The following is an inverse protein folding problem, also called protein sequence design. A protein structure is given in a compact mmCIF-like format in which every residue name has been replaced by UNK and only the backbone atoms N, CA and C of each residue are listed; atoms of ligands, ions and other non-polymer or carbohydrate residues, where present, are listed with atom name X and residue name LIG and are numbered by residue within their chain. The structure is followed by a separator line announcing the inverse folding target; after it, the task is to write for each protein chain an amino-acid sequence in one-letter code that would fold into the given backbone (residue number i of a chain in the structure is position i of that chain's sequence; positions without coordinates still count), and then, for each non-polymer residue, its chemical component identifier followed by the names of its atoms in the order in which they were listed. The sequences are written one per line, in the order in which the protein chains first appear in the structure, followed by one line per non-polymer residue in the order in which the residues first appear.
data_IF_984470367032
#
_entry.id   IF_984470367032
#
_cell.length_a   1.000
_cell.length_b   1.000
_cell.length_c   1.000
_cell.angle_alpha   90.00
_cell.angle_beta   90.00
_cell.angle_gamma   90.00
#
_symmetry.space_group_name_H-M   'P 1'
#
loop_
_entity.id
_entity.type
_entity.pdbx_description
1 polymer ?
#
# COMPACT_ATOMS: atom_id res chain seq x y z
N UNK A 1 13.27 -7.77 -13.30
CA UNK A 1 12.67 -7.59 -12.13
C UNK A 1 11.36 -6.88 -12.05
N UNK A 2 10.24 -7.19 -10.83
CA UNK A 2 9.78 -6.49 -10.81
C UNK A 2 9.49 -4.52 -10.51
N UNK A 3 8.94 -4.11 -11.18
CA UNK A 3 9.10 -2.04 -11.08
C UNK A 3 9.31 -2.21 -9.17
N UNK A 4 10.04 -1.04 -9.04
CA UNK A 4 10.25 -1.00 -7.97
C UNK A 4 11.63 -1.90 -6.84
N UNK A 5 11.82 -2.81 -7.88
CA UNK A 5 12.59 -3.34 -6.70
C UNK A 5 13.50 -3.34 -6.23
N UNK A 6 14.23 -2.44 -6.89
CA UNK A 6 15.45 -1.55 -6.43
C UNK A 6 15.05 -0.79 -5.14
N UNK A 7 13.79 -0.21 -4.78
CA UNK A 7 13.30 0.54 -3.72
C UNK A 7 12.88 -0.87 -1.98
N UNK A 8 12.05 -1.95 -2.54
CA UNK A 8 11.35 -2.78 -2.40
C UNK A 8 11.21 -3.78 -3.23
N UNK A 9 12.89 -4.86 -2.48
CA UNK A 9 13.23 -5.88 -2.97
C UNK A 9 12.02 -7.28 -3.36
N UNK A 10 11.32 -8.06 -3.88
CA UNK A 10 11.02 -9.32 -3.96
C UNK A 10 11.03 -10.07 -2.30
N UNK A 11 12.43 -10.36 -2.02
CA UNK A 11 12.88 -11.52 -0.91
C UNK A 11 12.16 -10.60 -0.03
N UNK A 12 12.59 -9.16 0.27
CA UNK A 12 11.70 -8.71 1.12
C UNK A 12 10.78 -8.32 1.88
N UNK A 13 9.46 -8.42 0.40
CA UNK A 13 8.04 -8.40 0.57
C UNK A 13 7.89 -9.74 0.83
N UNK A 14 8.84 -11.08 0.63
CA UNK A 14 8.07 -12.35 0.65
C UNK A 14 8.24 -12.96 1.97
N UNK A 15 9.46 -12.46 2.92
CA UNK A 15 9.79 -12.43 4.31
C UNK A 15 8.92 -11.60 4.67
N UNK A 16 8.32 -10.65 5.05
CA UNK A 16 7.73 -9.89 5.31
C UNK A 16 6.33 -10.55 5.73
N UNK A 17 5.93 -10.51 4.58
CA UNK A 17 4.88 -11.98 4.38
C UNK A 17 4.26 -13.05 5.12
N UNK A 18 5.79 -13.48 4.67
CA UNK A 18 5.79 -15.05 5.78
C UNK A 18 5.81 -14.94 7.35
N UNK A 19 6.66 -13.73 7.83
CA UNK A 19 7.16 -13.58 9.07
C UNK A 19 5.49 -13.35 9.62
N UNK A 20 4.38 -12.15 9.05
CA UNK A 20 3.17 -11.69 9.44
C UNK A 20 2.40 -13.00 9.50
N UNK A 21 2.41 -14.13 9.29
CA UNK A 21 1.31 -15.37 8.81
C UNK A 21 0.51 -14.58 7.75
N UNK A 22 0.64 -14.20 7.12
CA UNK A 22 -0.18 -13.97 5.73
C UNK A 22 -0.49 -15.40 4.88
N UNK A 23 -1.85 -15.53 5.12
CA UNK A 23 -2.13 -16.90 3.93
C UNK A 23 -2.16 -16.69 2.85
N UNK A 24 -0.94 -16.39 1.81
CA UNK A 24 -0.87 -16.52 0.54
C UNK A 24 -0.49 -17.81 -0.31
N UNK A 25 -0.68 -18.64 -0.90
CA UNK A 25 -0.97 -19.78 -1.53
C UNK A 25 0.86 -20.07 -1.46
N UNK A 26 1.68 -20.80 -0.81
CA UNK A 26 2.89 -21.27 -1.31
C UNK A 26 3.27 -22.02 -2.26
N UNK A 27 1.99 -22.17 -3.42
CA UNK A 27 1.91 -22.82 -4.08
C UNK A 27 3.23 -22.77 -5.03
N UNK A 28 4.60 -23.24 -6.24
CA UNK A 28 5.43 -22.74 -6.77
C UNK A 28 5.23 -22.36 -7.76
N UNK A 29 3.46 -22.42 -8.34
CA UNK A 29 3.59 -21.83 -9.81
C UNK A 29 2.30 -21.30 -9.54
N UNK A 30 1.97 -20.33 -8.32
CA UNK A 30 1.08 -19.22 -7.47
C UNK A 30 1.30 -17.88 -8.19
N UNK A 31 0.91 -17.19 -9.42
CA UNK A 31 0.72 -16.22 -10.14
C UNK A 31 0.80 -14.87 -9.27
N UNK A 32 -0.17 -15.15 -7.71
CA UNK A 32 -0.52 -13.71 -7.28
C UNK A 32 0.63 -14.26 -6.52
N UNK A 33 1.91 -13.73 -6.22
CA UNK A 33 2.72 -14.07 -4.52
C UNK A 33 2.55 -12.81 -4.18
N UNK A 34 3.05 -12.92 -3.11
CA UNK A 34 3.04 -11.44 -2.43
C UNK A 34 3.44 -10.47 -3.06
N UNK A 35 4.75 -10.70 -3.62
CA UNK A 35 5.22 -9.41 -4.52
C UNK A 35 4.37 -9.03 -5.75
N UNK A 36 4.35 -9.80 -6.54
CA UNK A 36 3.03 -9.39 -7.44
C UNK A 36 1.78 -8.96 -7.33
N UNK A 37 1.32 -9.30 -6.23
CA UNK A 37 -0.22 -9.06 -5.31
C UNK A 37 0.15 -7.10 -5.24
N UNK A 38 1.26 -6.92 -4.38
CA UNK A 38 1.40 -6.08 -3.69
C UNK A 38 2.03 -5.09 -5.13
N UNK A 39 2.94 -5.36 -5.90
CA UNK A 39 3.13 -4.31 -7.56
C UNK A 39 1.71 -4.10 -8.17
N UNK A 40 0.64 -5.21 -8.28
CA UNK A 40 -0.51 -4.69 -8.74
C UNK A 40 -1.51 -3.97 -7.83
N UNK A 41 -1.52 -4.26 -7.20
CA UNK A 41 -1.98 -3.07 -6.05
C UNK A 41 -1.83 -2.04 -6.07
N UNK A 42 -0.14 -1.39 -5.95
CA UNK A 42 0.52 -0.05 -6.34
C UNK A 42 0.38 0.74 -7.63
N UNK A 43 0.30 -0.29 -8.37
CA UNK A 43 -0.11 -0.35 -10.06
C UNK A 43 -1.47 0.40 -10.16
N UNK A 44 -2.34 -0.12 -9.30
CA UNK A 44 -3.64 0.28 -9.74
C UNK A 44 -3.77 1.95 -8.51
N UNK A 45 -3.28 1.74 -7.58
CA UNK A 45 -3.40 2.99 -6.93
C UNK A 45 -2.66 4.35 -7.32
N UNK A 46 -1.43 4.19 -7.82
CA UNK A 46 -0.78 5.37 -8.80
C UNK A 46 -1.74 5.25 -10.06
N UNK A 47 -2.51 5.05 -10.86
CA UNK A 47 -2.83 5.26 -11.50
C UNK A 47 -4.32 5.99 -11.57
N UNK A 48 -5.19 6.42 -12.65
CA UNK A 48 -6.34 7.33 -12.26
C UNK A 48 -7.41 6.87 -13.55
N UNK A 49 -8.88 7.15 -12.67
CA UNK A 49 -9.67 6.60 -13.61
C UNK A 49 -10.10 5.21 -13.86
N UNK A 50 -10.09 5.20 -14.95
CA UNK A 50 -10.21 3.44 -15.85
C UNK A 50 -8.97 2.63 -15.32
N UNK A 51 -8.08 3.27 -15.46
CA UNK A 51 -6.53 2.38 -15.20
C UNK A 51 -6.43 1.60 -13.71
N UNK A 52 -7.81 2.32 -12.80
CA UNK A 52 -7.50 1.86 -11.46
C UNK A 52 -8.51 0.59 -11.52
N UNK A 53 -9.19 0.24 -12.21
CA UNK A 53 -9.91 -0.76 -12.36
C UNK A 53 -9.22 -2.08 -12.09
N UNK A 54 -9.59 -3.39 -11.17
CA UNK A 54 -8.91 -4.68 -11.32
C UNK A 54 -8.38 -4.79 -12.45
N UNK A 55 -9.30 -5.21 -13.40
CA UNK A 55 -9.16 -5.93 -14.63
C UNK A 55 -8.00 -4.75 -15.45
N UNK A 56 -7.66 -3.45 -15.37
CA UNK A 56 -6.37 -2.94 -15.58
C UNK A 56 -5.41 -3.25 -15.34
N UNK A 57 -5.16 -3.60 -13.32
CA UNK A 57 -4.57 -4.27 -12.75
C UNK A 57 -3.46 -5.56 -13.44
N UNK A 58 -4.99 -6.40 -13.58
CA UNK A 58 -4.39 -7.57 -13.97
C UNK A 58 -4.27 -7.69 -15.66
N UNK A 59 -4.26 -6.95 -16.36
CA UNK A 59 -3.61 -6.30 -17.87
C UNK A 59 -2.37 -5.80 -17.73
N UNK A 60 -1.81 -5.13 -16.28
CA UNK A 60 -0.59 -4.93 -16.32
C UNK A 60 0.20 -6.24 -16.03
N UNK A 61 -0.42 -6.87 -15.06
CA UNK A 61 0.55 -8.09 -14.50
C UNK A 61 0.74 -9.48 -15.54
N UNK A 62 -0.59 -9.43 -16.95
CA UNK A 62 -0.44 -10.27 -17.55
C UNK A 62 0.52 -9.56 -18.70
N UNK A 63 1.08 -8.39 -18.72
CA UNK A 63 2.06 -7.77 -19.43
C UNK A 63 3.74 -8.47 -18.65
N UNK A 64 3.59 -7.92 -17.27
CA UNK A 64 4.39 -7.83 -16.77
C UNK A 64 4.91 -9.55 -16.91
N UNK A 65 4.28 -10.43 -16.67
CA UNK A 65 4.79 -12.14 -16.93
C UNK A 65 5.57 -12.21 -18.31
N UNK A 66 4.55 -11.78 -19.21
CA UNK A 66 4.65 -11.66 -20.62
C UNK A 66 6.96 -11.33 -20.98
N UNK A 67 6.55 -10.14 -20.36
CA UNK A 67 8.09 -9.57 -19.92
C UNK A 67 8.90 -10.17 -19.66
N UNK A 68 8.89 -11.12 -18.17
CA UNK A 68 9.73 -12.30 -17.45
C UNK A 68 9.96 -13.52 -18.47
N UNK A 69 8.93 -13.46 -19.95
CA UNK A 69 9.10 -15.10 -19.72
C UNK A 69 8.12 -15.62 -19.43
N UNK A 70 7.74 -15.58 -18.32
CA UNK A 70 6.29 -16.39 -17.46
C UNK A 70 5.59 -16.69 -18.65
N UNK A 71 4.52 -17.97 -18.10
CA UNK A 71 2.90 -17.98 -18.64
C UNK A 71 2.28 -17.06 -18.32
N UNK A 72 1.20 -16.21 -19.33
CA UNK A 72 0.54 -15.28 -18.49
C UNK A 72 -0.99 -15.91 -17.93
N UNK A 73 -1.30 -14.88 -16.96
CA UNK A 73 -2.22 -15.59 -16.32
C UNK A 73 -3.48 -15.19 -17.11
N UNK A 74 -4.67 -16.29 -16.37
CA UNK A 74 -6.02 -15.43 -17.18
C UNK A 74 -6.81 -13.78 -16.94
N UNK A 75 -7.31 -13.73 -18.10
CA UNK A 75 -7.98 -12.13 -18.02
C UNK A 75 -8.63 -11.82 -16.90
N UNK A 76 -9.29 -12.80 -16.19
CA UNK A 76 -10.38 -12.88 -14.84
C UNK A 76 -9.61 -12.36 -13.71
N UNK A 77 -10.65 -10.62 -12.92
CA UNK A 77 -10.28 -10.08 -12.08
C UNK A 77 -10.09 -11.23 -10.69
N UNK A 78 -10.88 -11.92 -11.04
CA UNK A 78 -11.22 -12.87 -9.54
C UNK A 78 -10.32 -13.36 -8.66
N UNK A 79 -8.76 -14.14 -9.20
CA UNK A 79 -7.76 -14.44 -8.88
C UNK A 79 -7.38 -13.62 -8.00
N UNK A 80 -7.21 -12.21 -8.28
CA UNK A 80 -6.43 -10.74 -8.25
C UNK A 80 -6.97 -10.14 -7.05
N UNK A 81 -8.32 -10.07 -7.15
CA UNK A 81 -9.08 -9.73 -6.49
C UNK A 81 -9.25 -10.48 -4.59
N UNK A 82 -9.36 -11.93 -4.70
CA UNK A 82 -8.86 -12.76 -3.80
C UNK A 82 -7.61 -12.58 -2.86
N UNK A 83 -5.87 -12.16 -4.00
CA UNK A 83 -4.69 -12.06 -3.63
C UNK A 83 -4.68 -10.54 -2.79
N UNK A 84 -5.27 -9.88 -3.47
CA UNK A 84 -5.41 -8.20 -2.39
C UNK A 84 -6.41 -8.29 -1.50
N UNK A 85 -6.84 -8.91 -1.24
CA UNK A 85 -7.71 -8.90 0.30
C UNK A 85 -6.88 -9.86 0.71
N UNK A 86 -5.86 -10.30 1.14
CA UNK A 86 -4.93 -10.71 1.62
C UNK A 86 -3.64 -10.04 2.15
N UNK A 87 -3.95 -8.69 1.41
CA UNK A 87 -2.48 -7.60 1.94
C UNK A 87 -3.28 -6.79 3.39
N UNK A 88 -2.28 -7.20 4.15
CA UNK A 88 -3.31 -6.94 5.36
C UNK A 88 -2.61 -5.42 5.84
N UNK A 89 -2.96 -4.72 6.43
CA UNK A 89 -2.68 -3.43 7.21
C UNK A 89 -1.16 -3.57 8.00
N UNK A 90 -0.99 -4.32 8.79
CA UNK A 90 0.07 -4.23 9.40
C UNK A 90 1.50 -4.31 8.37
N UNK A 91 1.11 -5.72 7.58
CA UNK A 91 2.66 -5.97 7.18
C UNK A 91 3.05 -4.78 5.88
N UNK A 92 1.59 -3.81 5.29
CA UNK A 92 1.95 -2.64 4.74
C UNK A 92 2.60 -1.80 4.86
N UNK A 93 2.11 -1.29 6.73
CA UNK A 93 2.86 -0.68 7.27
C UNK A 93 4.26 -0.78 7.76
N UNK A 94 4.32 -2.61 8.29
CA UNK A 94 5.94 -2.40 8.07
C UNK A 94 6.96 -2.21 7.47
N UNK A 95 6.28 -2.52 5.53
CA UNK A 95 7.21 -2.65 5.05
C UNK A 95 7.81 -0.98 4.22
N UNK A 96 6.44 -0.25 4.68
CA UNK A 96 6.37 1.07 4.40
C UNK A 96 7.75 1.59 5.57
N UNK A 97 7.96 1.56 7.15
CA UNK A 97 8.39 2.06 7.79
C UNK A 97 10.00 1.40 7.79
N UNK A 98 9.84 0.05 6.92
CA UNK A 98 11.61 -0.26 6.96
C UNK A 98 12.15 0.10 5.79
N UNK A 99 11.10 0.50 4.92
CA UNK A 99 11.57 1.49 3.47
C UNK A 99 11.89 2.83 4.02
N UNK A 100 11.62 3.23 4.47
CA UNK A 100 11.91 4.56 5.19
C UNK A 100 12.76 4.86 6.30
N UNK A 101 13.12 4.33 7.25
CA UNK A 101 14.40 3.85 7.80
C UNK A 101 15.36 3.90 6.84
N UNK A 102 15.24 2.88 6.00
CA UNK A 102 16.64 2.69 5.08
C UNK A 102 17.08 4.03 4.57
N UNK A 103 16.10 4.59 3.85
CA UNK A 103 16.07 5.66 2.90
C UNK A 103 16.56 7.09 3.84
N UNK A 104 16.19 6.52 4.92
CA UNK A 104 16.42 7.91 6.48
C UNK A 104 18.10 7.24 6.75
N UNK A 105 18.71 6.63 6.83
CA UNK A 105 20.16 5.55 7.30
C UNK A 105 21.11 6.20 5.82
N UNK A 106 20.43 6.16 5.09
CA UNK A 106 21.16 6.52 3.40
C UNK A 106 21.60 7.59 3.31
N UNK A 107 20.92 8.74 4.33
CA UNK A 107 20.89 9.93 3.82
C UNK A 107 22.64 10.91 3.71
N UNK A 108 22.60 12.13 2.70
CA UNK A 108 23.81 12.62 2.51
C UNK A 108 23.74 13.27 3.68
N UNK A 109 24.95 13.66 4.33
CA UNK A 109 25.25 14.47 5.83
C UNK A 109 24.72 16.15 4.93
N UNK A 110 24.85 16.24 3.92
CA UNK A 110 24.01 17.71 2.89
C UNK A 110 23.12 18.05 2.98
N UNK A 111 21.96 16.87 2.91
CA UNK A 111 21.01 17.13 3.03
C UNK A 111 20.22 16.69 4.36
N UNK A 112 20.76 17.10 5.24
CA UNK A 112 20.69 17.33 7.05
C UNK A 112 20.83 18.90 7.08
N UNK A 113 19.74 19.09 7.95
CA UNK A 113 19.55 20.84 8.39
C UNK A 113 21.03 20.71 9.73
N UNK A 114 21.54 21.12 9.61
CA UNK A 114 22.58 21.31 11.04
C UNK A 114 23.05 19.88 11.43
N UNK A 115 23.28 18.82 10.43
CA UNK A 115 23.27 17.37 11.07
C UNK A 115 21.99 16.62 11.53
N UNK A 116 20.90 17.29 11.28
CA UNK A 116 19.59 16.30 11.45
C UNK A 116 18.69 15.96 10.59
N UNK A 117 17.82 15.47 10.89
CA UNK A 117 17.16 14.88 10.34
C UNK A 117 15.69 15.98 10.41
N UNK A 118 15.29 16.69 9.67
CA UNK A 118 13.70 17.26 9.79
C UNK A 118 12.85 16.66 9.12
N UNK A 119 11.27 16.35 10.21
CA UNK A 119 10.27 15.60 9.96
C UNK A 119 9.38 16.90 9.77
N UNK A 120 8.17 16.63 8.84
CA UNK A 120 7.11 17.04 8.64
C UNK A 120 5.91 16.66 9.18
N UNK A 121 5.19 17.48 10.01
CA UNK A 121 3.56 16.58 10.26
C UNK A 121 2.71 17.00 9.49
N UNK A 122 1.82 16.18 9.25
CA UNK A 122 0.51 16.60 8.33
C UNK A 122 -0.82 15.76 8.79
N UNK A 123 -1.88 16.64 8.41
CA UNK A 123 -2.85 15.79 8.93
C UNK A 123 -3.96 16.68 7.76
N UNK A 124 -5.15 15.16 7.15
CA UNK A 124 -6.16 15.02 6.57
C UNK A 124 -6.80 14.14 7.00
N UNK A 125 -7.99 14.26 6.14
CA UNK A 125 -9.39 13.72 6.05
C UNK A 125 -9.48 12.82 5.19
N UNK A 126 -10.19 11.31 5.30
CA UNK A 126 -9.97 10.62 4.59
C UNK A 126 -11.97 10.21 4.71
N UNK A 127 -12.68 10.55 3.41
CA UNK A 127 -13.69 9.77 3.61
C UNK A 127 -14.18 8.27 2.76
N UNK A 128 -14.34 7.52 3.83
CA UNK A 128 -14.60 5.81 3.72
C UNK A 128 -15.90 5.56 2.86
N UNK A 129 -16.22 4.55 2.31
CA UNK A 129 -17.32 3.62 1.95
C UNK A 129 -18.42 4.04 3.27
N UNK A 130 -19.37 4.24 2.77
CA UNK A 130 -20.83 3.88 4.03
C UNK A 130 -21.20 2.78 3.77
N UNK A 131 -20.68 2.13 5.18
CA UNK A 131 -20.35 0.63 5.34
C UNK A 131 -20.51 0.49 6.98
N UNK A 132 -21.57 -0.31 7.66
CA UNK A 132 -21.80 -0.67 8.62
C UNK A 132 -20.27 -0.63 9.47
N UNK A 133 -19.11 -1.36 9.08
CA UNK A 133 -17.96 -1.05 9.88
C UNK A 133 -17.63 -0.15 9.84
N UNK A 134 -17.34 0.62 8.46
CA UNK A 134 -16.91 2.09 8.55
C UNK A 134 -17.51 2.96 8.98
N UNK A 135 -18.50 2.61 9.67
CA UNK A 135 -19.74 3.97 10.07
C UNK A 135 -19.10 3.42 12.12
N UNK A 136 -18.92 2.12 12.23
CA UNK A 136 -18.74 1.96 13.41
C UNK A 136 -17.30 2.35 13.81
N UNK A 137 -16.20 2.40 13.18
CA UNK A 137 -15.02 2.43 13.44
C UNK A 137 -14.57 4.16 12.90
N UNK A 138 -15.15 4.80 12.28
CA UNK A 138 -15.18 6.00 11.67
C UNK A 138 -16.43 7.12 11.72
N UNK A 139 -17.05 7.11 12.54
CA UNK A 139 -18.43 7.37 12.66
C UNK A 139 -18.58 8.54 11.87
N UNK A 140 -19.73 8.92 11.24
CA UNK A 140 -19.99 10.33 10.13
C UNK A 140 -19.84 11.81 11.18
N UNK A 141 -19.61 13.24 11.02
CA UNK A 141 -19.82 13.86 11.70
C UNK A 141 -21.12 13.92 12.67
N UNK A 142 -20.59 14.44 14.41
CA UNK A 142 -21.69 14.40 15.01
C UNK A 142 -22.67 15.52 14.39
N UNK A 143 -22.34 16.62 13.95
CA UNK A 143 -23.80 17.53 13.13
C UNK A 143 -24.08 17.23 11.89
N UNK A 144 -23.82 16.35 11.47
CA UNK A 144 -24.94 15.90 10.54
C UNK A 144 -25.63 14.95 11.08
N UNK A 145 -27.02 14.93 9.83
CA UNK A 145 -28.42 14.05 10.77
C UNK A 145 -27.65 12.40 9.98
N UNK A 146 -28.12 11.87 10.88
CA UNK A 146 -28.20 10.64 11.47
C UNK A 146 -27.97 9.80 9.70
N UNK A 147 -27.06 8.88 8.98
CA UNK A 147 -27.67 8.36 7.63
C UNK A 147 -27.37 9.14 6.12
N UNK A 148 -26.87 10.37 6.69
CA UNK A 148 -26.75 11.61 5.70
C UNK A 148 -24.97 11.95 5.20
N UNK A 149 -24.33 11.37 6.16
CA UNK A 149 -22.93 11.68 6.22
C UNK A 149 -22.20 10.43 5.93
N UNK A 150 -20.84 10.46 5.46
CA UNK A 150 -19.78 9.31 5.25
C UNK A 150 -19.33 9.05 6.27
N UNK A 151 -18.34 7.94 6.44
CA UNK A 151 -17.65 8.03 7.62
C UNK A 151 -16.56 8.34 7.17
N UNK A 152 -15.64 9.35 8.62
CA UNK A 152 -14.36 9.99 7.89
C UNK A 152 -13.50 10.18 8.94
N UNK A 153 -12.42 9.36 8.33
CA UNK A 153 -11.07 9.00 9.08
C UNK A 153 -10.15 10.23 9.17
N UNK A 154 -9.37 10.53 10.49
CA UNK A 154 -8.44 11.94 10.64
C UNK A 154 -7.64 10.90 10.56
N UNK A 155 -6.30 11.27 9.90
CA UNK A 155 -5.01 10.81 9.23
C UNK A 155 -3.48 11.89 9.57
N UNK A 156 -2.81 11.60 10.42
CA UNK A 156 -1.99 12.50 10.78
C UNK A 156 -0.47 11.56 10.48
N UNK A 157 0.58 12.41 9.67
CA UNK A 157 1.63 11.75 8.81
C UNK A 157 2.81 12.23 9.33
N UNK A 158 4.08 11.56 9.33
CA UNK A 158 5.01 12.32 9.81
C UNK A 158 6.10 11.89 8.43
N UNK A 159 6.07 12.61 7.89
CA UNK A 159 7.32 12.61 6.63
C UNK A 159 8.58 13.20 7.17
N UNK A 160 9.70 12.37 6.23
CA UNK A 160 10.96 13.24 6.16
C UNK A 160 10.90 14.24 5.00
N UNK A 161 11.07 15.28 5.45
CA UNK A 161 11.83 16.66 4.73
C UNK A 161 12.78 16.08 2.93
N UNK A 162 13.53 15.16 3.68
CA UNK A 162 15.00 15.17 2.99
C UNK A 162 14.27 14.05 1.75
N UNK A 163 13.52 12.74 2.43
CA UNK A 163 13.26 11.47 1.58
C UNK A 163 11.91 11.56 0.93
N UNK A 164 10.97 11.99 1.40
CA UNK A 164 9.49 12.60 1.02
C UNK A 164 8.77 11.40 1.43
N UNK A 165 9.68 10.29 2.45
CA UNK A 165 8.96 8.98 2.85
C UNK A 165 8.25 9.26 3.76
N UNK A 166 7.27 9.08 4.09
CA UNK A 166 6.07 8.33 5.34
C UNK A 166 7.23 7.84 6.59
N UNK A 167 7.78 8.15 7.62
CA UNK A 167 8.16 8.00 8.29
C UNK A 167 7.04 7.24 9.74
N UNK A 168 5.89 7.59 10.04
CA UNK A 168 5.06 7.45 10.91
C UNK A 168 3.72 7.71 10.35
N UNK A 169 2.45 6.76 10.62
CA UNK A 169 0.81 7.62 10.51
C UNK A 169 -0.14 7.19 11.70
N UNK A 170 -0.72 7.94 12.15
CA UNK A 170 -1.61 7.60 12.99
C UNK A 170 -3.30 8.03 12.24
N UNK A 171 -4.22 6.85 12.24
CA UNK A 171 -5.28 7.23 12.05
C UNK A 171 -6.49 7.06 13.10
N UNK A 172 -7.69 8.05 12.84
CA UNK A 172 -8.50 7.62 14.61
C UNK A 172 -10.14 8.01 13.68
N UNK A 173 -10.48 8.50 14.23
CA UNK A 173 -12.15 9.48 14.45
C UNK A 173 -12.24 10.51 14.21
N UNK A 174 -12.67 11.01 12.93
CA UNK A 174 -13.30 12.83 12.64
C UNK A 174 -13.63 13.35 13.84
#
# INVERSE_FOLDING_TARGET
GLPFSDALPEEEIERTFAEEDATFARDEDAIYTPAITLWAFLSQVLHKGEQRSCLASVARVVTLLVVLGKKPCGEDSGAYCRARAKLSEPVLERLTLEMADRCETQLPEQWLWHGRHVKLVDGTTVSMPDTPENQAAYPQQRRQKPGVGFPIARMVVLLSLATAMVCDMAMGPY
#
